data_IF_188497490002
#
_entry.id   IF_188497490002
#
_cell.length_a   1.000
_cell.length_b   1.000
_cell.length_c   1.000
_cell.angle_alpha   90.00
_cell.angle_beta   90.00
_cell.angle_gamma   90.00
#
_symmetry.space_group_name_H-M   'P 1'
#
loop_
_entity.id
_entity.type
_entity.pdbx_description
1 polymer ?
#
# COMPACT_ATOMS: atom_id res chain seq x y z
N UNK A 1 10.04 13.49 -0.22
CA UNK A 1 9.80 12.68 -1.74
C UNK A 1 8.85 11.85 -1.03
N UNK A 2 7.84 11.51 -1.90
CA UNK A 2 6.75 11.04 -1.75
C UNK A 2 6.88 9.52 -3.22
N UNK A 3 6.66 8.26 -2.47
CA UNK A 3 7.30 7.01 -3.00
C UNK A 3 5.54 6.29 -3.23
N UNK A 4 5.98 6.38 -4.94
CA UNK A 4 4.43 5.60 -5.38
C UNK A 4 4.46 4.04 -5.37
N UNK A 5 3.09 3.24 -5.09
CA UNK A 5 3.40 1.77 -4.98
C UNK A 5 2.16 1.59 -5.88
N UNK A 6 2.79 1.50 -7.69
CA UNK A 6 1.30 0.90 -8.41
C UNK A 6 1.81 -0.24 -9.14
N UNK A 7 0.96 -1.34 -9.33
CA UNK A 7 1.36 -2.57 -9.37
C UNK A 7 0.73 -2.96 -11.34
N UNK A 8 1.66 -3.57 -11.89
CA UNK A 8 1.39 -3.69 -13.18
C UNK A 8 1.89 -5.29 -14.17
N UNK A 9 0.76 -6.09 -13.51
CA UNK A 9 0.93 -7.07 -13.39
C UNK A 9 0.95 -8.00 -15.07
N UNK A 10 0.50 -7.13 -15.84
CA UNK A 10 1.07 -7.06 -17.66
C UNK A 10 1.99 -7.03 -17.77
N UNK A 11 3.32 -6.82 -17.15
CA UNK A 11 4.11 -6.27 -17.11
C UNK A 11 5.70 -7.21 -16.89
N UNK A 12 5.25 -8.29 -16.25
CA UNK A 12 5.32 -9.50 -15.94
C UNK A 12 7.05 -8.43 -15.21
N UNK A 13 7.24 -8.42 -13.76
CA UNK A 13 8.41 -7.79 -13.01
C UNK A 13 9.03 -9.05 -12.80
N UNK A 14 10.38 -8.99 -12.82
CA UNK A 14 11.33 -10.41 -12.66
C UNK A 14 12.27 -9.32 -11.06
N UNK A 15 11.83 -8.59 -10.97
CA UNK A 15 12.19 -8.12 -9.63
C UNK A 15 11.49 -8.64 -8.33
N UNK A 16 11.75 -9.10 -7.40
CA UNK A 16 10.68 -9.32 -6.13
C UNK A 16 10.56 -8.34 -5.31
N UNK A 17 9.10 -7.34 -5.75
CA UNK A 17 8.80 -6.11 -5.10
C UNK A 17 9.02 -5.86 -3.98
N UNK A 18 9.57 -6.78 -2.73
CA UNK A 18 10.58 -6.57 -1.85
C UNK A 18 11.93 -5.83 -1.77
N UNK A 19 12.63 -6.46 -2.66
CA UNK A 19 14.08 -5.87 -3.14
C UNK A 19 13.95 -4.43 -3.60
N UNK A 20 12.91 -4.54 -4.50
CA UNK A 20 12.98 -2.86 -5.29
C UNK A 20 12.52 -2.27 -3.77
N UNK A 21 11.09 -2.70 -3.17
CA UNK A 21 11.15 -1.26 -2.08
C UNK A 21 12.18 -1.25 -1.34
N UNK A 22 13.29 -1.86 -0.56
CA UNK A 22 13.94 -1.78 -0.01
C UNK A 22 15.26 -1.20 -0.53
N UNK A 23 15.23 -1.24 -2.14
CA UNK A 23 16.54 -0.89 -2.52
C UNK A 23 16.35 0.66 -2.46
N UNK A 24 14.84 1.23 -2.59
CA UNK A 24 14.53 2.30 -3.00
C UNK A 24 14.56 3.17 -1.39
N UNK A 25 14.18 2.71 -0.76
CA UNK A 25 14.18 2.46 0.95
C UNK A 25 15.94 3.55 1.10
N UNK A 26 16.71 2.04 0.79
CA UNK A 26 18.11 2.54 1.09
C UNK A 26 18.89 3.28 0.83
N UNK A 27 18.24 3.72 -1.35
CA UNK A 27 18.64 4.57 -1.14
C UNK A 27 18.47 6.19 -1.09
N UNK A 28 17.09 6.16 -1.02
CA UNK A 28 16.33 7.23 -0.68
C UNK A 28 16.46 7.88 1.33
N UNK A 29 16.44 6.97 1.95
CA UNK A 29 16.01 7.02 3.21
C UNK A 29 15.61 7.67 3.82
N UNK A 30 15.79 9.01 4.51
CA UNK A 30 14.70 9.62 5.63
C UNK A 30 14.33 10.86 4.20
N UNK A 31 15.01 10.99 3.08
CA UNK A 31 14.26 11.42 2.04
C UNK A 31 13.06 11.13 1.86
N UNK A 32 12.98 10.09 2.11
CA UNK A 32 11.32 9.23 1.97
C UNK A 32 10.36 10.06 3.05
N UNK A 33 9.43 11.07 2.65
CA UNK A 33 8.47 11.80 3.60
C UNK A 33 6.81 10.61 4.03
N UNK A 34 6.45 10.26 2.92
CA UNK A 34 5.54 9.24 2.61
C UNK A 34 5.37 8.09 1.46
N UNK A 35 4.78 6.89 2.03
CA UNK A 35 4.55 6.25 0.71
C UNK A 35 2.99 6.18 0.54
N UNK A 36 3.03 5.85 -0.56
CA UNK A 36 1.55 5.77 -1.08
C UNK A 36 1.13 4.94 -1.50
N UNK A 37 -0.11 3.68 -1.35
CA UNK A 37 -0.33 2.89 -2.19
C UNK A 37 -1.82 2.98 -2.87
N UNK A 38 -1.84 3.21 -4.39
CA UNK A 38 -3.12 3.15 -5.33
C UNK A 38 -3.28 1.46 -5.73
N UNK A 39 -4.59 1.21 -5.23
CA UNK A 39 -4.69 -0.21 -5.83
C UNK A 39 -5.75 -0.11 -6.49
N UNK A 40 -5.77 -0.74 -7.86
CA UNK A 40 -7.10 -0.67 -8.53
C UNK A 40 -6.99 -2.58 -9.07
N UNK A 41 -6.13 -3.44 -8.15
CA UNK A 41 -6.56 -4.69 -9.01
C UNK A 41 -4.95 -5.54 -7.92
N UNK A 42 -5.47 -6.70 -7.67
CA UNK A 42 -4.07 -7.58 -7.02
C UNK A 42 -4.07 -7.49 -5.39
N UNK A 43 -3.23 -8.43 -5.03
CA UNK A 43 -3.07 -8.73 -3.39
C UNK A 43 -3.15 -7.79 -2.41
N UNK A 44 -2.80 -6.57 -2.98
CA UNK A 44 -3.28 -5.74 -1.59
C UNK A 44 -4.87 -4.78 -2.05
N UNK A 45 -5.48 -4.54 -3.12
CA UNK A 45 -6.93 -4.47 -3.17
C UNK A 45 -7.35 -5.75 -2.67
N UNK A 46 -7.52 -6.69 -2.78
CA UNK A 46 -7.94 -8.18 -2.21
C UNK A 46 -7.66 -8.07 -0.44
N UNK A 47 -6.49 -8.13 0.09
CA UNK A 47 -6.36 -8.12 1.41
C UNK A 47 -7.03 -7.28 2.18
N UNK A 48 -7.24 -5.64 1.68
CA UNK A 48 -8.03 -4.70 1.41
C UNK A 48 -9.35 -4.88 1.72
N UNK A 49 -10.04 -5.57 0.90
CA UNK A 49 -11.42 -5.47 1.35
C UNK A 49 -11.62 -6.94 1.43
N UNK A 50 -10.89 -8.30 1.58
CA UNK A 50 -11.26 -9.20 2.89
C UNK A 50 -11.11 -8.51 4.53
N UNK A 51 -10.21 -7.66 4.79
CA UNK A 51 -10.40 -7.06 5.70
C UNK A 51 -11.63 -6.09 6.21
N UNK A 52 -11.64 -5.31 5.56
CA UNK A 52 -13.26 -4.82 5.77
C UNK A 52 -14.50 -5.15 5.60
N UNK A 53 -14.54 -6.15 4.64
CA UNK A 53 -15.90 -7.57 5.20
C UNK A 53 -15.23 -8.27 6.13
N UNK A 54 -14.47 -8.26 6.69
CA UNK A 54 -14.09 -8.88 8.11
C UNK A 54 -14.39 -7.58 9.26
N UNK A 55 -14.74 -6.67 8.76
CA UNK A 55 -15.17 -5.73 10.32
C UNK A 55 -13.62 -4.86 10.52
N UNK A 56 -13.11 -5.14 9.81
CA UNK A 56 -11.81 -3.84 9.96
C UNK A 56 -11.95 -2.78 9.20
N UNK A 57 -11.50 -1.67 10.31
CA UNK A 57 -11.37 -0.26 10.11
C UNK A 57 -10.43 -0.12 8.60
N UNK A 58 -10.87 1.03 7.16
CA UNK A 58 -10.27 1.02 6.65
C UNK A 58 -8.48 1.31 6.76
N UNK A 59 -8.38 1.95 8.01
CA UNK A 59 -7.09 2.82 8.28
C UNK A 59 -6.62 1.27 8.74
N UNK A 60 -6.92 -0.15 9.47
CA UNK A 60 -6.19 -1.39 9.84
C UNK A 60 -6.11 -1.77 8.04
N UNK A 61 -7.18 -2.35 7.61
CA UNK A 61 -6.73 -3.23 6.50
C UNK A 61 -5.85 -2.08 5.83
N UNK A 62 -5.71 -1.25 5.72
CA UNK A 62 -4.41 -0.75 4.83
C UNK A 62 -3.22 -1.14 5.40
N UNK A 63 -2.88 -1.31 6.79
CA UNK A 63 -1.76 -1.22 7.13
C UNK A 63 -1.91 -2.81 6.97
N UNK A 64 -2.63 -3.71 6.95
CA UNK A 64 -2.51 -5.27 6.91
C UNK A 64 -2.08 -5.38 5.33
N UNK A 65 -1.97 -4.90 4.77
CA UNK A 65 -1.85 -5.13 3.05
C UNK A 65 -0.14 -5.29 3.26
N UNK A 66 0.05 -6.07 2.15
CA UNK A 66 1.54 -6.05 1.71
C UNK A 66 2.30 -4.84 1.97
N UNK A 67 2.03 -3.56 0.86
CA UNK A 67 2.38 -2.38 1.20
C UNK A 67 2.65 -1.90 2.76
N UNK A 68 1.19 -1.86 3.39
CA UNK A 68 0.91 -1.29 4.54
C UNK A 68 2.18 -2.17 5.62
N UNK A 69 2.60 -3.15 5.59
CA UNK A 69 3.50 -4.42 6.22
C UNK A 69 4.46 -3.65 5.99
N UNK A 70 5.52 -3.93 4.26
CA UNK A 70 6.65 -3.16 4.19
C UNK A 70 6.77 -1.49 4.30
N UNK A 71 5.60 -0.49 4.55
CA UNK A 71 5.54 0.28 4.71
C UNK A 71 6.40 0.72 6.45
N UNK A 72 5.53 -0.40 7.23
CA UNK A 72 5.36 0.02 8.70
C UNK A 72 7.08 -0.90 9.22
N UNK A 73 7.56 -1.54 8.16
CA UNK A 73 8.90 -1.57 8.68
C UNK A 73 10.27 -0.44 8.83
N UNK A 74 9.57 0.46 7.92
CA UNK A 74 10.49 1.86 7.47
C UNK A 74 10.06 2.82 8.49
N UNK A 75 8.62 2.23 9.56
CA UNK A 75 8.34 3.42 10.40
C UNK A 75 7.09 3.88 10.02
N UNK A 76 6.89 3.67 8.57
CA UNK A 76 5.66 4.47 8.07
C UNK A 76 4.26 4.02 8.56
N UNK A 77 4.10 4.46 10.07
CA UNK A 77 2.94 3.36 10.45
C UNK A 77 1.95 4.44 10.36
N UNK A 78 1.52 5.50 10.40
CA UNK A 78 0.60 6.91 10.32
C UNK A 78 -0.28 6.56 9.01
N UNK A 79 -1.36 5.58 8.69
CA UNK A 79 -2.35 5.74 7.77
C UNK A 79 -3.23 6.56 7.30
N UNK A 80 -3.62 7.21 6.48
CA UNK A 80 -4.88 7.95 5.96
C UNK A 80 -5.09 6.83 4.47
N UNK A 81 -6.39 6.54 4.58
CA UNK A 81 -7.31 5.94 3.43
C UNK A 81 -7.89 7.50 2.82
N UNK A 82 -6.92 7.85 1.35
CA UNK A 82 -7.53 8.59 0.46
C UNK A 82 -8.16 8.42 -0.28
N UNK A 83 -8.71 7.45 -0.70
CA UNK A 83 -9.68 7.09 -1.36
C UNK A 83 -10.21 6.00 -1.09
N UNK A 84 -11.56 4.95 -1.57
CA UNK A 84 -11.64 4.14 -1.33
C UNK A 84 -13.33 4.39 -2.16
N UNK A 85 -13.07 3.65 -3.33
CA UNK A 85 -14.55 3.82 -4.50
C UNK A 85 -14.79 2.40 -3.76
N UNK A 86 -15.85 2.51 -3.89
CA UNK A 86 -16.72 1.16 -4.19
C UNK A 86 -17.45 0.09 -5.05
N UNK A 87 -17.04 -0.64 -5.33
CA UNK A 87 -17.54 -1.25 -6.51
C UNK A 87 -18.39 -2.64 -6.56
N UNK A 88 -18.99 -3.23 -7.53
CA UNK A 88 -19.48 -4.44 -7.36
C UNK A 88 -19.47 -5.19 -6.09
N UNK A 89 -18.04 -5.81 -5.41
CA UNK A 89 -18.21 -7.10 -5.02
C UNK A 89 -16.83 -6.41 -3.57
N UNK A 90 -17.20 -5.62 -3.41
CA UNK A 90 -16.38 -4.61 -2.61
C UNK A 90 -15.51 -3.19 -2.88
N UNK A 91 -14.59 -2.54 -2.37
CA UNK A 91 -13.94 -1.95 -3.21
C UNK A 91 -13.01 -2.18 -4.68
N UNK A 92 -12.97 -1.31 -5.44
CA UNK A 92 -12.84 -0.68 -6.75
C UNK A 92 -11.40 -0.34 -7.09
N UNK A 93 -11.14 0.70 -6.23
CA UNK A 93 -9.84 1.43 -5.82
C UNK A 93 -9.61 2.20 -4.67
N UNK A 94 -8.65 1.92 -4.42
CA UNK A 94 -7.82 1.92 -2.95
C UNK A 94 -7.27 3.27 -2.82
N UNK A 95 -6.84 4.23 -2.54
CA UNK A 95 -5.60 4.93 -2.27
C UNK A 95 -5.56 4.75 -0.59
N UNK A 96 -4.02 4.75 -0.21
CA UNK A 96 -3.37 4.40 0.97
C UNK A 96 -1.79 5.53 1.04
N UNK A 97 -2.20 6.71 2.06
CA UNK A 97 -1.38 7.91 2.14
C UNK A 97 -0.93 7.11 4.04
N UNK A 98 0.56 6.42 3.90
CA UNK A 98 1.25 5.79 4.82
C UNK A 98 2.34 7.23 5.33
N UNK A 99 2.86 7.05 6.93
CA UNK A 99 3.82 8.58 6.94
C UNK A 99 4.45 8.07 8.55
N UNK A 100 5.54 8.33 8.83
CA UNK A 100 6.02 8.57 10.59
C UNK A 100 5.14 9.19 10.96
N UNK A 101 4.85 8.50 12.52
CA UNK A 101 4.46 9.69 13.28
C UNK A 101 4.80 11.11 13.41
#
# INVERSE_FOLDING_TARGET
MTLMMDNHPELGSPLRGKQMFADVMQHFGDRVNSITGYWRYGDNLGAFNDAVANGESLGSAARGTWTGQRAGEYGFTRVKVVQADEGVDGFSVVSALFRRE
#
